data_IF_587877874026
#
_entry.id   IF_587877874026
#
_cell.length_a   1.000
_cell.length_b   1.000
_cell.length_c   1.000
_cell.angle_alpha   90.00
_cell.angle_beta   90.00
_cell.angle_gamma   90.00
#
_symmetry.space_group_name_H-M   'P 1'
#
loop_
_entity.id
_entity.type
_entity.pdbx_description
1 polymer ?
#
# COMPACT_ATOMS: atom_id res chain seq x y z
N UNK A 1 23.38 23.52 -14.99
CA UNK A 1 21.99 24.15 -14.54
C UNK A 1 21.20 22.34 -15.15
N UNK A 2 20.45 21.82 -14.47
CA UNK A 2 19.84 20.45 -15.11
C UNK A 2 18.81 20.71 -14.84
N UNK A 3 18.14 21.04 -17.06
CA UNK A 3 16.61 21.18 -17.15
C UNK A 3 16.22 20.13 -16.62
N UNK A 4 15.00 20.20 -15.75
CA UNK A 4 13.96 19.57 -15.90
C UNK A 4 12.96 19.12 -16.46
N UNK A 5 12.97 18.00 -17.46
CA UNK A 5 11.77 17.98 -18.41
C UNK A 5 10.42 18.31 -18.02
N UNK A 6 9.93 19.61 -18.01
CA UNK A 6 8.52 19.50 -18.04
C UNK A 6 7.98 18.66 -18.89
N UNK A 7 7.43 17.68 -18.12
CA UNK A 7 6.57 16.85 -19.01
C UNK A 7 5.26 17.12 -19.48
N UNK A 8 4.66 16.82 -19.92
CA UNK A 8 3.21 18.14 -20.58
C UNK A 8 2.09 17.92 -18.93
N UNK A 9 2.21 19.25 -18.42
CA UNK A 9 1.63 19.98 -17.31
C UNK A 9 -0.49 19.90 -17.62
N UNK A 10 -0.61 18.58 -17.58
CA UNK A 10 -2.02 18.25 -17.63
C UNK A 10 -2.84 19.08 -16.54
N UNK A 11 -3.40 19.98 -15.79
CA UNK A 11 -4.15 20.21 -14.74
C UNK A 11 -4.64 19.00 -13.71
N UNK A 12 -4.19 18.64 -13.42
CA UNK A 12 -4.69 17.73 -12.01
C UNK A 12 -6.03 18.50 -11.38
N UNK A 13 -7.24 18.19 -11.55
CA UNK A 13 -8.31 18.56 -11.30
C UNK A 13 -8.95 17.96 -9.94
N UNK A 14 -9.18 19.22 -8.96
CA UNK A 14 -9.59 19.54 -7.85
C UNK A 14 -11.56 18.68 -7.59
N UNK A 15 -11.01 17.46 -6.85
CA UNK A 15 -12.95 17.04 -6.61
C UNK A 15 -12.70 16.96 -4.88
N UNK A 16 -14.10 16.94 -4.23
CA UNK A 16 -14.26 16.43 -2.85
C UNK A 16 -14.38 15.22 -2.72
N UNK A 17 -13.21 14.54 -1.68
CA UNK A 17 -13.15 13.12 -1.40
C UNK A 17 -13.96 13.15 -0.16
N UNK A 18 -14.70 12.08 0.42
CA UNK A 18 -15.31 11.57 1.38
C UNK A 18 -14.88 10.42 2.09
N UNK A 19 -14.51 10.49 3.22
CA UNK A 19 -14.38 9.19 3.95
C UNK A 19 -15.21 8.25 3.96
N UNK A 20 -15.25 7.25 4.09
CA UNK A 20 -15.93 6.28 3.91
C UNK A 20 -15.66 5.33 5.46
N UNK A 21 -14.29 4.90 6.10
CA UNK A 21 -13.70 4.48 7.02
C UNK A 21 -12.42 5.19 6.95
N UNK A 22 -12.58 4.95 8.78
CA UNK A 22 -10.95 5.13 9.59
C UNK A 22 -10.72 4.14 10.30
N UNK A 23 -9.74 3.22 10.09
CA UNK A 23 -9.48 1.92 10.81
C UNK A 23 -7.90 2.52 11.31
N UNK A 24 -7.64 2.18 12.71
CA UNK A 24 -6.37 1.79 13.67
C UNK A 24 -5.50 0.85 12.75
N UNK A 25 -4.88 1.37 11.94
CA UNK A 25 -3.74 0.00 11.16
C UNK A 25 -2.34 -0.06 12.88
N UNK A 26 -2.61 -1.04 13.69
CA UNK A 26 -1.65 -1.45 14.37
C UNK A 26 -0.93 -2.08 13.22
N UNK A 27 0.64 -1.63 12.80
CA UNK A 27 1.12 -2.09 11.95
C UNK A 27 1.77 -4.11 12.65
N UNK A 28 0.80 -4.80 11.95
CA UNK A 28 0.70 -6.09 13.18
C UNK A 28 1.97 -6.90 12.58
N UNK A 29 2.73 -7.08 11.63
CA UNK A 29 4.00 -7.48 11.08
C UNK A 29 5.39 -6.62 11.31
N UNK A 30 5.30 -5.39 12.18
CA UNK A 30 6.26 -4.80 12.49
C UNK A 30 6.75 -4.59 13.75
N UNK A 31 6.29 -4.73 14.57
CA UNK A 31 6.38 -4.72 15.91
C UNK A 31 7.29 -6.13 16.72
N UNK A 32 7.24 -7.04 15.77
CA UNK A 32 8.15 -8.21 15.78
C UNK A 32 9.71 -8.08 15.31
N UNK A 33 9.75 -7.21 14.61
CA UNK A 33 10.56 -7.10 14.03
C UNK A 33 11.47 -5.50 14.16
N UNK A 34 12.07 -5.34 15.40
CA UNK A 34 12.90 -4.29 15.85
C UNK A 34 13.22 -3.01 15.29
N UNK A 35 11.79 -2.08 14.24
CA UNK A 35 11.82 -1.36 13.51
C UNK A 35 10.96 -0.06 14.32
N UNK A 36 11.65 1.03 13.81
CA UNK A 36 10.78 2.21 14.08
C UNK A 36 9.14 2.39 13.90
N UNK A 37 8.60 2.59 14.81
CA UNK A 37 7.31 2.58 14.57
C UNK A 37 6.44 3.62 13.72
N UNK A 38 6.18 3.50 12.15
CA UNK A 38 5.79 4.29 11.46
C UNK A 38 5.08 4.97 12.01
N UNK A 39 4.86 6.58 11.97
CA UNK A 39 4.20 7.24 12.30
C UNK A 39 2.48 7.65 11.80
N UNK A 40 2.46 6.70 11.00
CA UNK A 40 1.04 7.00 10.26
C UNK A 40 0.21 5.63 10.90
N UNK A 41 -0.57 5.48 11.49
CA UNK A 41 -1.34 4.15 12.44
C UNK A 41 -2.85 4.38 11.84
N UNK A 42 -3.17 5.57 11.13
CA UNK A 42 -4.80 5.33 10.34
C UNK A 42 -4.69 5.24 8.91
N UNK A 43 -5.42 4.05 8.84
CA UNK A 43 -5.97 3.55 7.28
C UNK A 43 -7.67 4.25 7.04
N UNK A 44 -7.09 5.38 6.28
CA UNK A 44 -8.22 5.90 5.88
C UNK A 44 -8.37 5.13 4.40
N UNK A 45 -9.84 5.05 4.38
CA UNK A 45 -10.51 4.66 2.96
C UNK A 45 -11.66 5.49 2.74
N UNK A 46 -11.61 6.46 1.50
CA UNK A 46 -12.19 7.46 1.03
C UNK A 46 -12.68 7.14 -0.74
N UNK A 47 -14.15 8.06 -0.51
CA UNK A 47 -14.62 7.91 -1.78
C UNK A 47 -14.57 9.57 -2.62
N UNK A 48 -14.35 9.68 -4.17
CA UNK A 48 -14.67 10.66 -4.74
C UNK A 48 -15.51 10.83 -5.66
N UNK A 49 -15.78 11.44 -6.50
CA UNK A 49 -16.27 11.60 -8.02
C UNK A 49 -15.81 12.14 -8.66
N UNK A 50 -15.62 11.33 -9.93
CA UNK A 50 -15.12 11.67 -11.05
C UNK A 50 -15.52 11.53 -12.67
N UNK A 51 -15.47 12.43 -13.44
CA UNK A 51 -15.94 11.72 -14.54
C UNK A 51 -17.43 10.98 -14.65
N UNK A 52 -17.83 11.20 -13.86
CA UNK A 52 -19.63 10.50 -13.94
C UNK A 52 -19.36 8.67 -13.18
N UNK A 53 -18.30 8.93 -12.42
CA UNK A 53 -18.13 7.45 -11.31
C UNK A 53 -17.15 7.97 -10.38
N UNK A 54 -17.89 6.96 -9.26
CA UNK A 54 -17.31 7.11 -7.64
C UNK A 54 -15.94 6.35 -8.22
N UNK A 55 -15.23 6.39 -7.42
CA UNK A 55 -13.91 5.80 -6.98
C UNK A 55 -13.41 5.78 -6.06
N UNK A 56 -12.93 4.82 -5.70
CA UNK A 56 -12.81 4.44 -3.99
C UNK A 56 -11.35 4.31 -3.72
N UNK A 57 -10.90 4.76 -2.70
CA UNK A 57 -9.18 4.69 -2.66
C UNK A 57 -8.42 4.54 -1.14
N UNK A 58 -7.50 4.39 -1.02
CA UNK A 58 -7.31 4.10 0.46
C UNK A 58 -5.74 5.31 1.11
N UNK A 59 -5.54 5.64 2.09
CA UNK A 59 -3.90 6.44 2.29
C UNK A 59 -3.97 5.92 3.80
N UNK A 60 -2.72 6.09 3.60
CA UNK A 60 -2.10 5.72 5.50
C UNK A 60 -1.65 7.26 6.35
N UNK A 61 -2.62 7.95 7.26
CA UNK A 61 -2.72 8.86 7.77
C UNK A 61 -1.93 9.00 9.89
N UNK A 62 -0.93 10.11 9.75
CA UNK A 62 -0.95 9.88 11.15
C UNK A 62 -1.93 10.49 12.15
N UNK A 63 -3.09 11.22 11.68
CA UNK A 63 -4.55 11.82 12.41
C UNK A 63 -5.84 10.71 11.85
N UNK A 64 -6.22 10.82 12.75
CA UNK A 64 -7.79 10.37 12.80
C UNK A 64 -8.44 11.11 11.92
N UNK A 65 -9.11 11.03 10.81
CA UNK A 65 -10.07 11.11 9.61
C UNK A 65 -11.20 11.07 10.14
N UNK A 66 -12.63 11.82 10.69
CA UNK A 66 -13.59 11.02 10.92
C UNK A 66 -14.50 10.79 9.83
N UNK A 67 -15.42 9.50 9.88
CA UNK A 67 -16.23 8.82 8.83
C UNK A 67 -17.01 10.30 8.51
N UNK A 68 -17.32 10.30 7.19
CA UNK A 68 -18.51 10.66 7.03
C UNK A 68 -17.44 12.63 6.28
N UNK A 69 -16.60 13.11 7.16
CA UNK A 69 -15.81 14.40 7.00
C UNK A 69 -15.27 14.01 5.20
N UNK A 70 -15.43 15.41 5.21
CA UNK A 70 -14.68 15.92 3.05
C UNK A 70 -13.27 16.92 3.60
N UNK A 71 -12.74 16.29 2.30
CA UNK A 71 -11.00 16.70 1.95
C UNK A 71 -11.07 16.92 0.50
N UNK A 72 -10.04 17.76 0.37
CA UNK A 72 -9.84 17.99 -1.33
C UNK A 72 -8.96 17.06 -1.83
N UNK A 73 -9.13 16.14 -2.94
CA UNK A 73 -8.00 15.89 -3.61
C UNK A 73 -8.02 16.44 -4.56
N UNK A 74 -6.89 16.04 -5.47
CA UNK A 74 -6.64 16.22 -7.12
C UNK A 74 -6.19 15.07 -7.40
N UNK A 75 -7.07 14.67 -8.84
CA UNK A 75 -7.11 13.33 -9.60
C UNK A 75 -6.48 14.21 -10.87
N UNK A 76 -6.00 12.85 -12.15
CA UNK A 76 -5.57 12.54 -12.93
C UNK A 76 -7.13 12.93 -13.90
N UNK A 77 -7.45 13.42 -14.97
CA UNK A 77 -8.17 13.56 -15.51
C UNK A 77 -8.25 12.51 -16.93
N UNK A 78 -6.89 12.37 -17.22
CA UNK A 78 -6.54 10.99 -18.33
C UNK A 78 -6.26 9.62 -17.55
N UNK A 79 -6.39 9.73 -16.04
CA UNK A 79 -6.61 8.42 -15.13
C UNK A 79 -7.50 8.68 -13.93
N UNK A 80 -8.58 8.67 -13.89
CA UNK A 80 -9.40 8.93 -12.82
C UNK A 80 -8.89 8.63 -11.49
N UNK A 81 -8.81 7.38 -11.79
CA UNK A 81 -8.43 6.54 -10.60
C UNK A 81 -7.16 7.14 -9.65
N UNK A 82 -5.92 7.90 -10.70
CA UNK A 82 -4.93 8.14 -9.88
C UNK A 82 -5.06 9.42 -9.27
N UNK A 83 -5.09 9.83 -8.01
CA UNK A 83 -5.05 10.98 -7.32
C UNK A 83 -3.70 11.00 -6.03
N UNK A 84 -4.05 12.39 -5.02
CA UNK A 84 -2.97 12.99 -4.58
C UNK A 84 -2.43 11.89 -3.80
N UNK A 85 -3.56 11.14 -3.37
CA UNK A 85 -3.35 10.35 -1.85
C UNK A 85 -3.09 8.74 -2.58
N UNK A 86 -3.25 8.43 -3.65
CA UNK A 86 -2.79 7.19 -4.01
C UNK A 86 -1.58 6.68 -3.96
N UNK A 87 -0.54 7.84 -4.16
CA UNK A 87 0.61 6.94 -4.06
C UNK A 87 1.47 6.97 -2.44
N UNK A 88 0.36 7.17 -1.56
CA UNK A 88 0.51 6.98 -0.22
C UNK A 88 0.53 4.93 0.62
N UNK A 89 0.19 4.40 -0.89
CA UNK A 89 -0.10 2.76 -0.69
C UNK A 89 1.47 2.41 -1.27
N UNK A 90 2.47 2.50 0.19
CA UNK A 90 3.87 1.82 0.29
C UNK A 90 3.88 0.50 -0.70
N UNK A 91 4.86 0.38 -1.49
CA UNK A 91 4.57 -1.26 -2.37
C UNK A 91 4.77 -1.95 -1.02
N UNK A 92 3.47 -3.50 -1.76
CA UNK A 92 3.51 -4.38 -0.98
C UNK A 92 4.73 -4.90 -1.64
N UNK A 93 5.85 -4.96 -0.25
CA UNK A 93 7.32 -6.05 -0.36
C UNK A 93 6.68 -7.01 -0.22
N UNK A 94 7.07 -8.02 -2.38
CA UNK A 94 6.98 -8.99 -2.42
C UNK A 94 7.21 -10.16 -1.28
N UNK A 95 6.57 -11.37 -1.04
CA UNK A 95 6.76 -12.16 0.20
C UNK A 95 7.77 -13.05 -0.39
N UNK A 96 9.18 -12.90 -0.71
CA UNK A 96 10.76 -13.14 -0.71
C UNK A 96 10.54 -14.13 0.70
N UNK A 97 9.59 -14.55 1.36
CA UNK A 97 9.67 -15.43 2.18
C UNK A 97 9.24 -16.83 2.18
N UNK A 98 8.37 -16.94 0.96
CA UNK A 98 8.04 -18.29 0.01
C UNK A 98 8.97 -19.13 0.04
N UNK A 99 10.23 -18.57 -0.68
CA UNK A 99 11.60 -19.57 -0.73
C UNK A 99 12.27 -20.48 0.12
N UNK A 100 12.37 -20.13 1.09
CA UNK A 100 13.35 -20.74 2.61
C UNK A 100 12.51 -21.84 2.63
N UNK A 101 11.23 -22.07 2.87
CA UNK A 101 10.26 -22.99 3.16
C UNK A 101 10.77 -23.85 2.76
N UNK A 102 10.44 -24.06 1.24
CA UNK A 102 10.33 -25.46 0.04
C UNK A 102 11.91 -25.64 0.22
N UNK A 103 13.01 -24.52 0.38
CA UNK A 103 14.69 -25.27 0.04
C UNK A 103 14.70 -26.43 1.52
N UNK A 104 13.99 -25.82 2.50
CA UNK A 104 14.50 -26.57 4.01
C UNK A 104 13.55 -28.08 4.05
N UNK A 105 12.56 -27.85 3.28
CA UNK A 105 11.64 -29.41 3.02
C UNK A 105 12.48 -30.22 2.42
N UNK A 106 12.94 -29.09 0.81
CA UNK A 106 14.06 -30.43 0.15
C UNK A 106 14.81 -31.02 0.16
N UNK A 107 15.67 -30.31 0.73
CA UNK A 107 17.05 -31.04 1.78
C UNK A 107 16.75 -31.70 3.20
N UNK A 108 16.06 -31.41 3.75
CA UNK A 108 15.44 -32.53 4.65
C UNK A 108 15.00 -33.84 4.27
N UNK A 109 14.12 -33.54 3.22
CA UNK A 109 13.23 -34.98 2.61
C UNK A 109 15.00 -36.01 1.58
N UNK A 110 15.89 -34.78 1.80
CA UNK A 110 17.36 -35.67 0.64
C UNK A 110 17.91 -36.61 1.75
N UNK A 111 18.14 -35.86 2.87
CA UNK A 111 19.06 -36.25 3.51
C UNK A 111 18.36 -37.40 4.40
N UNK A 112 16.94 -37.63 4.55
CA UNK A 112 15.99 -38.71 4.94
C UNK A 112 16.15 -40.00 4.48
N UNK A 113 16.11 -39.59 2.88
CA UNK A 113 16.77 -40.99 1.61
C UNK A 113 17.82 -41.26 1.82
N UNK A 114 19.06 -40.09 1.88
CA UNK A 114 20.47 -40.89 2.02
C UNK A 114 20.61 -41.54 3.39
N UNK A 115 20.02 -41.15 4.83
CA UNK A 115 20.01 -41.92 5.64
C UNK A 115 19.61 -43.27 5.93
N UNK A 116 18.58 -43.43 4.57
CA UNK A 116 17.80 -45.12 4.55
C UNK A 116 18.20 -45.94 3.33
N UNK A 117 18.68 -44.93 2.70
CA UNK A 117 19.40 -45.80 1.64
C UNK A 117 20.89 -46.77 1.99
N UNK A 118 21.25 -46.44 3.19
CA UNK A 118 22.36 -47.02 3.77
C UNK A 118 22.15 -48.06 4.38
N UNK A 119 21.22 -49.07 3.78
CA UNK A 119 21.49 -50.64 4.51
C UNK A 119 21.98 -51.74 3.62
#
# INVERSE_FOLDING_TARGET
MKKRTQSPDFPWLETQAKVTACKYDFGAGQALAFGIPTSKHFLISFSYYAHGQTFTDEFRSPTYLEQGSTFVITYNPLSPQQNSKSTAALPTKTPLFAIGVVGSIIISLIWLVMMRGCR
#
